data_IF_093571415919
#
_entry.id   IF_093571415919
#
_cell.length_a   1.000
_cell.length_b   1.000
_cell.length_c   1.000
_cell.angle_alpha   90.00
_cell.angle_beta   90.00
_cell.angle_gamma   90.00
#
_symmetry.space_group_name_H-M   'P 1'
#
loop_
_entity.id
_entity.type
_entity.pdbx_description
1 polymer ?
#
# COMPACT_ATOMS: atom_id res chain seq x y z
N UNK A 1 -7.93 -15.41 3.73
CA UNK A 1 -7.69 -13.72 3.13
C UNK A 1 -6.23 -13.31 4.18
N UNK A 2 -5.05 -13.02 3.80
CA UNK A 2 -4.00 -12.39 4.96
C UNK A 2 -4.89 -10.87 5.74
N UNK A 3 -4.64 -10.57 6.92
CA UNK A 3 -4.31 -9.30 6.85
C UNK A 3 -3.91 -8.41 6.10
N UNK A 4 -3.14 -8.32 5.56
CA UNK A 4 -2.60 -7.34 4.51
C UNK A 4 -3.19 -7.45 3.27
N UNK A 5 -3.65 -8.25 2.82
CA UNK A 5 -5.07 -8.28 1.60
C UNK A 5 -6.23 -7.86 2.25
N UNK A 6 -7.02 -7.36 3.59
CA UNK A 6 -8.23 -6.90 4.37
C UNK A 6 -7.77 -5.35 4.40
N UNK A 7 -6.63 -5.46 4.88
CA UNK A 7 -5.99 -3.85 4.66
C UNK A 7 -6.09 -3.42 3.59
N UNK A 8 -5.51 -3.40 2.37
CA UNK A 8 -5.30 -3.11 1.06
C UNK A 8 -6.87 -3.16 0.33
N UNK A 9 -7.59 -3.82 0.59
CA UNK A 9 -9.47 -3.80 -0.25
C UNK A 9 -9.97 -2.58 1.14
N UNK A 10 -9.93 -2.51 2.57
CA UNK A 10 -10.40 -1.85 3.20
C UNK A 10 -10.03 -0.15 2.64
N UNK A 11 -8.47 -0.05 2.34
CA UNK A 11 -8.41 0.96 1.75
C UNK A 11 -8.79 1.49 0.41
N UNK A 12 -8.80 0.40 -0.45
CA UNK A 12 -9.70 1.05 -1.42
C UNK A 12 -11.46 1.36 -1.81
N UNK A 13 -12.11 0.34 -0.95
CA UNK A 13 -13.18 0.78 -0.54
C UNK A 13 -13.48 1.97 -0.13
N UNK A 14 -12.53 2.68 0.60
CA UNK A 14 -12.76 3.91 0.82
C UNK A 14 -11.37 4.70 1.41
N UNK A 15 -10.70 5.26 0.66
CA UNK A 15 -9.41 5.51 0.72
C UNK A 15 -9.51 7.13 1.68
N UNK A 16 -9.05 6.85 2.83
CA UNK A 16 -8.57 7.78 4.21
C UNK A 16 -7.63 8.11 4.44
N UNK A 17 -6.81 9.31 4.49
CA UNK A 17 -5.34 10.04 5.52
C UNK A 17 -5.53 9.30 6.21
N UNK A 18 -6.18 8.84 7.49
CA UNK A 18 -6.15 8.41 8.56
C UNK A 18 -5.95 7.25 8.38
N UNK A 19 -6.37 6.30 7.31
CA UNK A 19 -6.38 4.83 7.05
C UNK A 19 -4.75 4.03 6.61
N UNK A 20 -3.91 5.52 5.93
CA UNK A 20 -3.09 5.44 5.32
C UNK A 20 -1.78 5.06 6.48
N UNK A 21 -0.69 4.10 5.33
CA UNK A 21 0.17 3.48 5.48
C UNK A 21 1.74 4.40 5.01
N UNK A 22 1.74 5.24 4.15
CA UNK A 22 2.30 5.69 3.83
C UNK A 22 2.20 7.61 4.12
N UNK A 23 2.13 8.01 5.06
CA UNK A 23 1.91 9.43 5.41
C UNK A 23 2.64 10.27 4.98
N UNK A 24 3.63 10.25 4.64
CA UNK A 24 4.76 11.38 4.01
C UNK A 24 4.32 11.71 2.72
N UNK A 25 4.20 10.13 1.94
CA UNK A 25 3.84 10.57 0.64
C UNK A 25 2.43 11.04 0.15
N UNK A 26 1.40 11.00 1.01
CA UNK A 26 -0.19 11.50 1.52
C UNK A 26 -0.13 12.42 1.79
N UNK A 27 1.11 13.28 2.29
CA UNK A 27 1.38 15.04 2.79
C UNK A 27 1.87 15.67 1.37
N UNK A 28 2.67 14.61 0.82
CA UNK A 28 2.98 15.34 -0.44
C UNK A 28 1.95 15.20 -1.84
N UNK A 29 1.35 14.49 -1.82
CA UNK A 29 0.48 13.82 -3.09
C UNK A 29 -0.95 13.78 -2.85
N UNK A 30 -1.58 13.89 -1.65
CA UNK A 30 -3.03 13.66 -1.44
C UNK A 30 -2.90 12.11 -1.08
N UNK A 31 -4.30 11.88 -1.00
CA UNK A 31 -5.19 10.51 -0.32
C UNK A 31 -5.31 9.90 -2.15
N UNK A 32 -4.98 8.80 -2.65
CA UNK A 32 -5.68 8.04 -3.68
C UNK A 32 -7.02 8.39 -3.74
N UNK A 33 -7.34 8.67 -4.70
CA UNK A 33 -8.81 8.90 -5.09
C UNK A 33 -9.48 7.63 -5.03
N UNK A 34 -10.74 7.21 -4.52
CA UNK A 34 -11.51 5.92 -4.17
C UNK A 34 -11.91 5.87 -5.98
N UNK A 35 -11.44 4.49 -6.32
CA UNK A 35 -11.50 3.79 -7.88
C UNK A 35 -13.21 2.78 -7.60
N UNK A 36 -14.11 3.32 -8.74
CA UNK A 36 -14.87 2.43 -8.63
C UNK A 36 -14.63 1.07 -9.24
N UNK A 37 -14.23 0.15 -7.87
CA UNK A 37 -14.29 -1.83 -8.10
C UNK A 37 -15.14 -2.37 -7.82
N UNK A 38 -15.42 -3.45 -7.99
CA UNK A 38 -16.43 -4.54 -7.62
C UNK A 38 -15.47 -5.58 -6.02
N UNK A 39 -16.49 -5.83 -5.62
CA UNK A 39 -15.61 -6.90 -4.56
C UNK A 39 -14.53 -7.90 -4.92
N UNK A 40 -14.74 -8.46 -6.13
CA UNK A 40 -14.15 -9.31 -6.98
C UNK A 40 -12.16 -8.62 -7.10
N UNK A 41 -12.76 -7.93 -8.19
CA UNK A 41 -11.39 -6.79 -8.98
C UNK A 41 -10.63 -6.06 -7.60
N UNK A 42 -11.25 -6.05 -6.37
CA UNK A 42 -10.63 -5.44 -4.75
C UNK A 42 -10.22 -6.40 -4.46
N UNK A 43 -10.71 -7.89 -4.46
CA UNK A 43 -10.07 -8.94 -3.91
C UNK A 43 -8.89 -9.80 -4.03
N UNK A 44 -8.94 -9.22 -6.20
CA UNK A 44 -7.89 -9.46 -7.10
C UNK A 44 -6.65 -9.00 -6.83
N UNK A 45 -6.99 -7.51 -7.00
CA UNK A 45 -5.70 -6.32 -6.58
C UNK A 45 -5.05 -6.38 -5.46
N UNK A 46 -5.46 -6.46 -4.34
CA UNK A 46 -4.92 -7.18 -3.30
C UNK A 46 -4.15 -8.75 -3.11
N UNK A 47 -4.84 -9.39 -3.85
CA UNK A 47 -4.03 -10.77 -4.18
C UNK A 47 -2.70 -10.67 -4.95
N UNK A 48 -2.87 -10.33 -6.26
CA UNK A 48 -1.66 -9.38 -6.74
C UNK A 48 -0.48 -8.57 -5.90
N UNK A 49 -1.13 -7.74 -5.66
CA UNK A 49 0.16 -7.05 -4.38
C UNK A 49 0.62 -7.88 -3.29
N UNK A 50 -0.15 -8.56 -2.74
CA UNK A 50 0.58 -9.43 -1.70
C UNK A 50 1.29 -10.70 -1.98
N UNK A 51 0.35 -11.68 -3.31
CA UNK A 51 1.54 -12.77 -3.43
C UNK A 51 2.25 -12.77 -4.38
N UNK A 52 2.35 -11.74 -5.44
CA UNK A 52 3.40 -11.40 -6.81
C UNK A 52 4.48 -11.08 -5.93
N UNK A 53 5.59 -12.07 -6.33
CA UNK A 53 6.84 -11.60 -6.01
C UNK A 53 7.82 -10.56 -6.61
N UNK A 54 8.56 -9.71 -6.04
CA UNK A 54 8.84 -8.69 -6.89
C UNK A 54 10.73 -8.58 -6.92
N UNK A 55 10.61 -8.61 -7.70
CA UNK A 55 12.16 -8.67 -7.66
C UNK A 55 12.77 -7.11 -6.50
N UNK A 56 13.24 -7.48 -5.21
CA UNK A 56 13.77 -6.11 -4.42
C UNK A 56 15.13 -5.44 -5.30
N UNK A 57 14.77 -3.84 -6.32
CA UNK A 57 16.08 -3.51 -6.42
C UNK A 57 17.36 -3.18 -5.41
N UNK A 58 18.37 -3.56 -6.08
CA UNK A 58 19.39 -3.24 -5.06
C UNK A 58 19.66 -2.46 -4.89
N UNK A 59 19.29 -1.25 -4.75
CA UNK A 59 19.49 0.27 -4.76
C UNK A 59 18.64 0.33 -3.23
N UNK A 60 17.05 -0.72 -3.20
CA UNK A 60 16.23 -0.17 -1.72
C UNK A 60 16.28 -0.01 -0.81
N UNK A 61 17.28 -1.11 -0.10
CA UNK A 61 17.72 -1.02 0.92
C UNK A 61 18.87 0.17 1.20
N UNK A 62 19.11 0.94 0.09
CA UNK A 62 20.46 2.33 0.93
C UNK A 62 19.64 3.11 0.47
N UNK A 63 18.12 3.03 -0.41
CA UNK A 63 17.81 4.55 -0.29
C UNK A 63 16.47 4.31 1.03
N UNK A 64 16.27 3.19 1.28
CA UNK A 64 15.57 3.09 2.57
C UNK A 64 16.58 3.45 4.00
N UNK A 65 17.84 3.45 3.74
CA UNK A 65 18.24 3.89 4.91
C UNK A 65 18.53 5.86 4.91
N UNK A 66 18.52 6.16 3.56
CA UNK A 66 18.74 7.61 3.23
C UNK A 66 17.12 8.68 3.89
N UNK A 67 16.08 7.81 3.64
CA UNK A 67 14.63 8.01 4.33
C UNK A 67 15.05 7.87 5.57
N UNK A 68 14.59 8.64 7.29
CA UNK A 68 14.84 8.76 8.39
C UNK A 68 13.19 8.07 8.79
N UNK A 69 12.74 7.21 7.55
CA UNK A 69 11.68 6.44 8.40
C UNK A 69 12.19 5.09 8.88
N UNK A 70 11.72 5.05 10.25
CA UNK A 70 11.91 4.03 11.09
C UNK A 70 10.67 3.05 10.20
N UNK A 71 11.69 1.47 9.45
CA UNK A 71 11.12 0.54 9.35
C UNK A 71 10.07 0.07 10.02
N UNK A 72 8.75 -0.04 9.65
CA UNK A 72 7.66 -1.18 10.96
C UNK A 72 7.74 -2.19 10.97
N UNK A 73 8.24 -2.97 12.03
CA UNK A 73 8.64 -4.37 12.70
C UNK A 73 7.15 -5.27 12.23
#
# INVERSE_FOLDING_TARGET
MTVAMERIKTFLAAPAKERTLMKPAVKLFGVMPKIELTQEEMRDYAQVLVETEFEIPEWFDEHYKTHELKKPD
#
